data_IF_474833512086
#
_entry.id   IF_474833512086
#
_cell.length_a   1.000
_cell.length_b   1.000
_cell.length_c   1.000
_cell.angle_alpha   90.00
_cell.angle_beta   90.00
_cell.angle_gamma   90.00
#
_symmetry.space_group_name_H-M   'P 1'
#
loop_
_entity.id
_entity.type
_entity.pdbx_description
1 polymer ?
#
# COMPACT_ATOMS: atom_id res chain seq x y z
N UNK A 1 -33.81 52.01 37.95
CA UNK A 1 -32.80 51.82 36.70
C UNK A 1 -32.14 51.14 36.24
N UNK A 2 -32.92 50.46 35.56
CA UNK A 2 -31.71 48.88 34.98
C UNK A 2 -30.54 49.72 34.09
N UNK A 3 -29.08 49.09 34.14
CA UNK A 3 -28.39 49.46 33.39
C UNK A 3 -28.12 48.74 32.49
N UNK A 4 -28.06 49.11 31.35
CA UNK A 4 -27.92 48.25 30.13
C UNK A 4 -26.64 47.94 29.45
N UNK A 5 -26.55 47.31 30.39
CA UNK A 5 -25.11 46.20 30.09
C UNK A 5 -24.73 46.10 28.17
N UNK A 6 -24.23 46.86 27.59
CA UNK A 6 -24.29 46.59 26.36
C UNK A 6 -22.96 45.80 26.13
N UNK A 7 -23.21 44.66 25.38
CA UNK A 7 -22.20 43.58 25.12
C UNK A 7 -21.33 44.05 24.01
N UNK A 8 -19.88 44.04 24.78
CA UNK A 8 -19.06 44.58 23.59
C UNK A 8 -18.31 43.35 22.77
N UNK A 9 -18.77 43.80 21.50
CA UNK A 9 -18.00 42.44 20.49
C UNK A 9 -16.95 43.35 19.98
N UNK A 10 -15.64 42.47 19.61
CA UNK A 10 -14.41 42.28 19.40
C UNK A 10 -14.23 41.26 18.02
N UNK A 11 -13.08 41.91 17.26
CA UNK A 11 -12.42 41.59 16.19
C UNK A 11 -11.52 40.43 16.91
N UNK A 12 -11.68 39.32 15.69
CA UNK A 12 -10.53 37.89 16.05
C UNK A 12 -9.24 37.88 15.57
N UNK A 13 -9.01 39.48 14.64
CA UNK A 13 -7.80 39.59 14.21
C UNK A 13 -6.81 41.02 14.89
N UNK A 14 -7.96 41.62 15.24
CA UNK A 14 -7.31 42.91 16.37
C UNK A 14 -8.13 43.37 16.86
N UNK A 15 -7.43 44.35 17.94
CA UNK A 15 -7.77 45.00 19.28
C UNK A 15 -9.38 46.28 19.05
N UNK A 16 -9.36 45.47 18.08
CA UNK A 16 -10.94 46.59 17.22
C UNK A 16 -11.87 45.85 18.38
N UNK A 17 -13.10 47.02 18.85
CA UNK A 17 -13.75 46.19 19.87
C UNK A 17 -15.16 47.60 19.67
N UNK A 18 -16.70 47.28 19.93
CA UNK A 18 -17.75 48.40 19.04
C UNK A 18 -19.01 47.16 19.59
N UNK A 19 -19.90 48.29 20.27
CA UNK A 19 -21.42 47.25 20.52
C UNK A 19 -22.41 46.99 19.29
N UNK A 20 -21.74 47.36 18.29
CA UNK A 20 -22.96 47.19 17.21
C UNK A 20 -22.16 46.08 16.21
N UNK A 21 -22.76 45.40 15.87
CA UNK A 21 -22.74 44.52 14.85
C UNK A 21 -22.29 44.60 13.29
N UNK A 22 -23.14 45.79 13.12
CA UNK A 22 -22.97 46.25 11.83
C UNK A 22 -21.53 46.95 11.90
N UNK A 23 -20.82 47.22 12.82
CA UNK A 23 -19.45 48.17 12.61
C UNK A 23 -18.58 47.35 12.67
N UNK A 24 -18.71 45.79 13.50
CA UNK A 24 -17.98 44.79 13.46
C UNK A 24 -17.60 44.36 12.20
N UNK A 25 -19.17 44.02 11.22
CA UNK A 25 -18.82 43.29 10.18
C UNK A 25 -18.51 43.80 9.00
N UNK A 26 -18.49 45.35 9.38
CA UNK A 26 -17.93 46.16 8.24
C UNK A 26 -16.04 45.90 8.28
N UNK A 27 -15.88 46.45 9.46
CA UNK A 27 -14.27 46.45 10.13
C UNK A 27 -13.53 44.85 10.04
N UNK A 28 -13.94 43.66 9.79
CA UNK A 28 -13.44 42.79 9.72
C UNK A 28 -13.26 42.12 8.19
N UNK A 29 -14.31 42.91 7.21
CA UNK A 29 -13.87 42.85 5.56
C UNK A 29 -12.63 43.77 5.74
N UNK A 30 -12.48 44.72 6.28
CA UNK A 30 -11.49 46.10 5.85
C UNK A 30 -10.49 45.71 6.85
N UNK A 31 -10.35 44.82 7.88
CA UNK A 31 -9.00 44.29 8.80
C UNK A 31 -8.19 44.39 8.20
N UNK A 32 -6.74 45.22 8.63
CA UNK A 32 -5.70 44.72 7.69
C UNK A 32 -5.00 43.40 8.25
N UNK A 33 -5.17 42.77 9.29
CA UNK A 33 -4.80 42.08 9.94
C UNK A 33 -5.28 40.15 9.41
N UNK A 34 -6.40 40.60 9.14
CA UNK A 34 -7.30 39.31 8.25
C UNK A 34 -6.21 38.97 7.16
N UNK A 35 -5.80 37.44 7.50
CA UNK A 35 -4.58 37.01 6.13
C UNK A 35 -5.88 36.25 5.31
N UNK A 36 -5.76 36.96 3.96
CA UNK A 36 -6.49 36.39 3.09
C UNK A 36 -6.47 34.75 2.97
N UNK A 37 -6.99 34.03 2.06
CA UNK A 37 -7.50 32.71 2.82
C UNK A 37 -6.65 31.99 1.69
N UNK A 38 -5.90 32.66 0.84
CA UNK A 38 -4.38 32.04 0.13
C UNK A 38 -3.21 32.00 1.25
N UNK A 39 -3.30 33.20 2.02
CA UNK A 39 -1.85 33.63 2.79
C UNK A 39 -2.11 31.99 3.83
N UNK A 40 -3.41 32.06 4.45
CA UNK A 40 -4.04 31.14 5.42
C UNK A 40 -3.28 29.69 4.78
N UNK A 41 -4.14 29.21 3.23
CA UNK A 41 -3.74 28.46 2.86
C UNK A 41 -1.70 28.36 2.56
N UNK A 42 -1.22 29.08 2.44
CA UNK A 42 0.34 28.90 2.78
C UNK A 42 1.06 28.79 4.08
N UNK A 43 0.22 29.39 4.79
CA UNK A 43 0.60 28.67 6.16
C UNK A 43 0.75 27.53 6.46
N UNK A 44 -0.62 27.14 6.44
CA UNK A 44 -0.91 25.86 6.48
C UNK A 44 0.17 24.73 5.69
N UNK A 45 0.21 24.97 4.72
CA UNK A 45 0.99 24.16 3.96
C UNK A 45 2.62 23.97 4.07
N UNK A 46 3.36 25.39 4.65
CA UNK A 46 3.99 25.33 4.84
C UNK A 46 4.56 24.86 6.63
N UNK A 47 3.68 24.79 7.25
CA UNK A 47 3.64 23.86 8.88
C UNK A 47 3.59 22.26 8.25
N UNK A 48 2.45 21.88 7.50
CA UNK A 48 2.37 20.69 7.18
C UNK A 48 3.59 20.14 6.48
N UNK A 49 4.39 20.84 5.58
CA UNK A 49 5.91 20.44 4.92
C UNK A 49 7.14 20.68 6.57
N UNK A 50 6.90 21.21 6.88
CA UNK A 50 7.69 21.15 8.29
C UNK A 50 7.40 19.97 9.20
N UNK A 51 6.08 19.55 9.50
CA UNK A 51 5.81 18.59 10.10
C UNK A 51 6.38 17.26 9.74
N UNK A 52 6.11 16.94 8.12
CA UNK A 52 6.69 15.67 7.65
C UNK A 52 7.86 15.82 7.59
N UNK A 53 8.74 16.63 7.47
CA UNK A 53 10.03 16.80 7.27
C UNK A 53 10.62 16.48 8.18
N UNK A 54 9.96 16.61 9.67
CA UNK A 54 10.22 16.32 11.01
C UNK A 54 10.03 14.79 11.33
N UNK A 55 8.98 14.39 10.54
CA UNK A 55 8.39 12.84 10.74
C UNK A 55 9.29 12.04 9.66
N UNK A 56 10.02 12.27 8.69
CA UNK A 56 11.24 11.58 7.82
C UNK A 56 12.55 11.53 8.51
N UNK A 57 12.82 13.10 9.25
CA UNK A 57 13.72 12.39 10.20
C UNK A 57 14.17 11.46 11.27
N UNK A 58 12.95 11.65 12.10
CA UNK A 58 12.55 11.08 13.41
C UNK A 58 12.93 9.81 12.44
N UNK A 59 12.07 9.01 11.56
CA UNK A 59 11.70 7.62 10.79
C UNK A 59 13.52 7.52 10.65
N UNK A 60 14.20 8.34 10.02
CA UNK A 60 15.68 8.14 9.95
C UNK A 60 16.90 7.65 10.79
N UNK A 61 16.46 8.46 11.23
CA UNK A 61 16.99 8.28 13.47
C UNK A 61 16.73 6.96 13.85
N UNK A 62 15.66 6.95 13.69
CA UNK A 62 15.03 5.74 14.82
C UNK A 62 15.76 4.22 13.34
N UNK A 63 15.62 3.98 12.70
CA UNK A 63 16.06 3.37 11.04
C UNK A 63 17.71 2.98 11.57
N UNK A 64 18.49 4.05 11.68
CA UNK A 64 20.02 4.11 12.06
C UNK A 64 20.36 3.39 13.43
N UNK A 65 19.28 3.85 14.37
CA UNK A 65 19.14 2.76 15.65
C UNK A 65 19.25 1.58 15.69
N UNK A 66 18.21 1.38 14.78
CA UNK A 66 18.02 -0.22 14.43
C UNK A 66 18.76 -0.99 13.59
N UNK A 67 19.95 -0.21 12.58
CA UNK A 67 20.95 -0.60 12.07
C UNK A 67 22.34 -0.89 13.13
N UNK A 68 22.16 0.21 14.15
CA UNK A 68 23.35 0.01 15.16
C UNK A 68 23.19 -1.26 15.91
N UNK A 69 21.89 -1.64 16.18
CA UNK A 69 21.50 -2.49 17.02
C UNK A 69 21.97 -4.27 16.27
N UNK A 70 21.35 -4.34 15.11
CA UNK A 70 21.36 -5.08 14.04
C UNK A 70 23.01 -5.28 14.11
N UNK A 71 23.62 -4.43 13.72
CA UNK A 71 25.09 -4.85 13.83
C UNK A 71 26.23 -5.18 15.41
N UNK A 72 25.49 -4.46 16.53
CA UNK A 72 26.14 -5.09 17.28
C UNK A 72 25.72 -6.67 17.72
N UNK A 73 24.46 -7.06 17.29
CA UNK A 73 23.54 -8.28 17.43
C UNK A 73 24.55 -9.35 16.63
N UNK A 74 25.32 -8.83 15.76
CA UNK A 74 26.08 -9.82 14.34
C UNK A 74 27.80 -9.85 15.17
N UNK A 75 27.55 -8.79 15.61
CA UNK A 75 29.00 -8.48 16.39
C UNK A 75 29.44 -9.92 17.77
N UNK A 76 27.63 -9.99 18.71
CA UNK A 76 28.09 -10.40 19.82
C UNK A 76 27.82 -12.13 19.19
N UNK A 77 26.86 -12.49 17.74
CA UNK A 77 26.56 -13.83 17.83
C UNK A 77 28.13 -14.81 17.23
N UNK A 78 29.45 -13.90 17.39
CA UNK A 78 30.96 -13.91 17.53
C UNK A 78 31.05 -15.02 16.19
N UNK A 79 32.17 -15.38 15.42
CA UNK A 79 32.75 -15.96 14.55
C UNK A 79 33.24 -17.28 14.83
N UNK A 80 31.44 -17.75 15.30
CA UNK A 80 30.94 -18.74 15.12
C UNK A 80 30.68 -19.31 13.82
N UNK A 81 31.55 -19.93 12.48
CA UNK A 81 31.58 -20.13 11.21
C UNK A 81 30.63 -21.28 11.74
N UNK A 82 29.63 -21.79 12.12
CA UNK A 82 28.51 -22.14 11.96
C UNK A 82 28.29 -22.08 10.12
N UNK A 83 28.32 -22.92 9.33
CA UNK A 83 27.86 -22.72 8.15
C UNK A 83 26.27 -23.44 9.00
N UNK A 84 25.25 -22.32 9.03
CA UNK A 84 23.75 -22.35 9.21
C UNK A 84 23.70 -22.36 7.74
N UNK A 85 23.75 -23.28 6.89
CA UNK A 85 23.38 -23.30 5.55
C UNK A 85 21.78 -22.64 6.27
N UNK A 86 21.36 -21.88 6.21
CA UNK A 86 20.03 -21.85 6.46
C UNK A 86 19.30 -22.65 5.16
N UNK A 87 19.44 -23.63 5.45
CA UNK A 87 18.45 -24.61 4.35
C UNK A 87 17.03 -23.89 4.69
N UNK A 88 17.08 -22.56 3.62
CA UNK A 88 15.42 -22.60 3.52
C UNK A 88 14.65 -23.21 2.72
N UNK A 89 13.91 -23.75 3.20
CA UNK A 89 13.26 -25.13 2.52
C UNK A 89 11.72 -24.45 2.19
N UNK A 90 12.25 -24.08 0.41
CA UNK A 90 11.44 -23.49 -0.42
C UNK A 90 9.98 -24.49 -0.29
N UNK A 91 8.91 -23.99 -0.24
CA UNK A 91 7.71 -24.25 -0.73
C UNK A 91 7.29 -24.58 -1.85
N UNK A 92 6.76 -25.96 -2.51
CA UNK A 92 6.30 -26.04 -3.88
C UNK A 92 5.35 -24.91 -4.40
N UNK A 93 6.00 -25.16 -5.67
CA UNK A 93 4.64 -23.90 -6.02
C UNK A 93 3.17 -24.76 -5.96
N UNK A 94 2.42 -23.48 -6.18
CA UNK A 94 1.07 -23.72 -5.78
C UNK A 94 0.70 -24.12 -4.50
N UNK A 95 1.91 -24.23 -3.64
CA UNK A 95 1.29 -24.46 -2.52
C UNK A 95 2.39 -23.54 -1.08
N UNK A 96 2.36 -22.47 -1.81
CA UNK A 96 2.74 -21.23 -0.87
C UNK A 96 2.37 -21.07 0.47
N UNK A 97 3.00 -20.84 1.66
CA UNK A 97 2.19 -20.54 2.64
C UNK A 97 1.63 -19.01 2.67
N UNK A 98 0.46 -19.07 3.23
CA UNK A 98 -0.45 -17.70 2.97
C UNK A 98 -0.77 -16.63 4.44
N UNK A 99 0.05 -17.63 5.25
CA UNK A 99 -0.21 -17.17 6.60
C UNK A 99 0.04 -15.29 6.78
N UNK A 100 1.06 -15.27 6.10
CA UNK A 100 0.92 -13.43 6.17
C UNK A 100 0.22 -12.74 5.26
N UNK A 101 -0.73 -13.06 5.06
CA UNK A 101 -1.69 -12.48 4.05
C UNK A 101 -3.11 -12.62 4.80
N UNK A 102 -2.73 -10.93 5.52
CA UNK A 102 -4.08 -10.33 6.96
C UNK A 102 -5.91 -10.50 5.71
N UNK A 103 -6.56 -10.38 5.98
CA UNK A 103 -7.68 -10.31 5.65
C UNK A 103 -7.96 -8.58 5.41
N UNK A 104 -7.24 -7.79 6.09
CA UNK A 104 -7.06 -6.72 6.19
C UNK A 104 -6.61 -6.11 4.94
N UNK A 105 -5.31 -7.09 4.38
CA UNK A 105 -4.71 -6.80 2.71
C UNK A 105 -5.44 -7.28 1.87
N UNK A 106 -6.66 -8.26 1.83
CA UNK A 106 -7.37 -8.43 0.87
C UNK A 106 -8.60 -7.71 1.03
N UNK A 107 -9.00 -7.23 1.79
CA UNK A 107 -10.05 -6.00 1.86
C UNK A 107 -9.44 -4.38 0.77
N UNK A 108 -8.03 -4.32 0.93
CA UNK A 108 -7.71 -3.33 0.01
C UNK A 108 -7.44 -3.89 -1.29
N UNK A 109 -6.71 -5.11 -1.58
CA UNK A 109 -7.01 -5.41 -2.68
C UNK A 109 -8.61 -5.35 -3.36
N UNK A 110 -9.78 -5.83 -2.75
CA UNK A 110 -10.67 -5.74 -3.62
C UNK A 110 -11.35 -4.28 -3.66
N UNK A 111 -10.56 -3.19 -3.20
CA UNK A 111 -11.10 -1.88 -3.32
C UNK A 111 -10.36 -1.88 -4.93
N UNK A 112 -9.59 -2.38 -5.45
CA UNK A 112 -8.63 -1.96 -6.75
C UNK A 112 -8.86 -3.35 -7.21
N UNK A 113 -9.74 -3.92 -8.13
CA UNK A 113 -9.66 -5.21 -8.49
C UNK A 113 -8.71 -5.58 -9.86
N UNK A 114 -8.74 -4.54 -10.52
CA UNK A 114 -7.51 -4.35 -11.83
C UNK A 114 -6.02 -4.79 -11.49
N UNK A 115 -5.76 -4.42 -10.30
CA UNK A 115 -4.30 -4.74 -9.59
C UNK A 115 -4.55 -5.80 -7.99
N UNK A 116 -5.42 -6.17 -8.23
CA UNK A 116 -5.59 -6.98 -7.07
C UNK A 116 -4.53 -8.06 -7.49
N UNK A 117 -4.73 -8.69 -8.37
CA UNK A 117 -3.22 -10.14 -8.38
C UNK A 117 -2.08 -9.80 -8.53
N UNK A 118 -1.92 -8.90 -9.47
CA UNK A 118 -0.17 -8.55 -9.54
C UNK A 118 0.07 -8.49 -7.74
N UNK A 119 -0.44 -7.29 -7.22
CA UNK A 119 -0.56 -7.20 -5.56
C UNK A 119 -0.45 -8.37 -4.86
N UNK A 120 -1.32 -9.20 -5.18
CA UNK A 120 -1.73 -10.23 -4.46
C UNK A 120 -0.31 -11.34 -4.40
N UNK A 121 0.10 -11.80 -5.73
CA UNK A 121 1.72 -12.74 -6.36
C UNK A 121 2.75 -12.20 -5.90
N UNK A 122 2.87 -10.51 -5.86
CA UNK A 122 3.63 -10.01 -4.95
C UNK A 122 3.82 -10.02 -3.51
N UNK A 123 3.01 -10.01 -2.65
CA UNK A 123 3.08 -10.26 -1.51
C UNK A 123 3.22 -11.51 -0.92
N UNK A 124 2.49 -12.73 -1.95
CA UNK A 124 2.79 -14.21 -1.10
C UNK A 124 4.23 -14.52 -1.96
N UNK A 125 4.96 -13.74 -2.54
CA UNK A 125 6.48 -14.36 -3.05
C UNK A 125 6.89 -13.31 -1.65
N UNK A 126 6.75 -12.39 -1.21
CA UNK A 126 7.77 -11.53 -0.64
C UNK A 126 8.51 -12.33 0.93
N UNK A 127 7.91 -13.47 1.12
CA UNK A 127 8.00 -14.75 2.15
C UNK A 127 8.95 -15.59 1.43
N UNK A 128 10.49 -15.85 2.56
CA UNK A 128 11.32 -16.65 1.63
C UNK A 128 11.04 -17.91 1.58
N UNK A 129 10.22 -18.56 1.96
CA UNK A 129 9.65 -19.79 1.78
C UNK A 129 9.18 -20.01 0.40
N UNK A 130 8.27 -18.79 0.18
CA UNK A 130 7.62 -18.71 -1.36
C UNK A 130 8.54 -18.13 -2.40
N UNK A 131 9.88 -17.98 -2.32
CA UNK A 131 10.62 -17.43 -3.54
C UNK A 131 10.50 -18.66 -4.47
N UNK A 132 9.67 -19.23 -4.94
CA UNK A 132 9.61 -20.42 -5.43
C UNK A 132 9.42 -21.00 -6.89
N UNK A 133 9.02 -19.67 -7.45
CA UNK A 133 8.90 -19.27 -8.98
C UNK A 133 9.96 -18.27 -9.52
N UNK A 134 11.02 -18.34 -10.52
CA UNK A 134 11.92 -17.55 -11.13
C UNK A 134 11.73 -17.30 -12.07
N UNK A 135 11.82 -16.45 -12.91
CA UNK A 135 11.68 -15.50 -14.49
C UNK A 135 13.03 -15.37 -14.88
N UNK A 136 13.67 -16.12 -15.35
CA UNK A 136 15.22 -15.63 -15.68
C UNK A 136 15.33 -14.43 -16.26
N UNK A 137 14.81 -14.60 -17.32
CA UNK A 137 14.95 -13.27 -18.36
C UNK A 137 13.42 -12.84 -19.01
N UNK A 138 13.21 -11.61 -19.38
CA UNK A 138 12.02 -11.29 -20.25
C UNK A 138 12.09 -12.39 -21.81
N UNK A 139 13.12 -12.53 -22.12
CA UNK A 139 13.20 -13.38 -23.83
C UNK A 139 12.68 -14.40 -23.74
N UNK A 140 13.29 -15.41 -22.63
CA UNK A 140 13.13 -16.59 -22.47
C UNK A 140 11.49 -17.34 -22.70
N UNK A 141 11.20 -18.16 -23.17
CA UNK A 141 9.50 -18.67 -22.91
C UNK A 141 9.52 -19.53 -21.52
N UNK A 142 10.77 -19.85 -20.58
CA UNK A 142 9.90 -20.40 -19.84
C UNK A 142 10.36 -19.83 -18.11
N UNK A 143 10.22 -20.72 -17.02
CA UNK A 143 10.21 -19.86 -15.89
C UNK A 143 10.76 -21.38 -15.01
N UNK A 144 11.67 -20.84 -14.03
CA UNK A 144 12.28 -22.17 -13.46
C UNK A 144 10.70 -22.11 -11.92
N UNK A 145 10.43 -23.42 -11.77
CA UNK A 145 9.45 -23.24 -10.46
C UNK A 145 9.82 -24.26 -9.67
N UNK A 146 9.93 -24.28 -8.27
CA UNK A 146 10.51 -25.52 -7.31
C UNK A 146 9.13 -26.16 -7.11
N UNK A 147 9.84 -27.76 -7.14
CA UNK A 147 8.90 -28.65 -6.95
C UNK A 147 9.18 -29.98 -6.66
N UNK A 148 8.51 -30.39 -5.73
CA UNK A 148 9.44 -31.57 -5.30
C UNK A 148 10.97 -31.85 -4.87
N UNK A 149 11.20 -30.65 -4.29
CA UNK A 149 12.67 -30.17 -3.51
C UNK A 149 13.63 -30.04 -4.92
N UNK A 150 13.21 -29.67 -6.19
CA UNK A 150 13.79 -29.71 -7.55
C UNK A 150 13.53 -28.05 -7.68
N UNK A 151 14.60 -27.74 -8.83
CA UNK A 151 13.81 -26.33 -9.73
C UNK A 151 13.62 -26.88 -10.86
N UNK A 152 12.44 -26.51 -11.34
CA UNK A 152 12.22 -27.26 -12.87
C UNK A 152 11.84 -25.84 -13.94
N UNK A 153 12.21 -26.11 -14.75
CA UNK A 153 12.24 -25.54 -16.07
C UNK A 153 10.38 -25.75 -16.59
N UNK A 154 9.59 -24.72 -16.74
CA UNK A 154 8.25 -25.32 -17.50
C UNK A 154 7.89 -23.55 -18.34
N UNK A 155 6.74 -24.21 -19.39
CA UNK A 155 6.30 -23.08 -20.36
C UNK A 155 6.04 -21.87 -19.35
N UNK A 156 6.17 -20.62 -19.86
CA UNK A 156 6.27 -19.06 -19.25
C UNK A 156 4.36 -19.20 -19.02
N UNK A 157 3.94 -19.07 -20.32
CA UNK A 157 2.51 -18.58 -20.60
C UNK A 157 1.83 -19.43 -19.44
N UNK A 158 1.76 -20.81 -19.28
CA UNK A 158 1.25 -21.68 -18.88
C UNK A 158 1.42 -21.31 -17.18
N UNK A 159 2.44 -21.54 -16.71
CA UNK A 159 2.86 -20.98 -15.30
C UNK A 159 2.09 -19.66 -15.22
N UNK A 160 2.64 -18.53 -15.62
CA UNK A 160 2.21 -17.22 -15.28
C UNK A 160 0.43 -17.23 -15.63
N UNK A 161 -0.37 -18.20 -16.20
CA UNK A 161 -1.66 -17.85 -16.29
C UNK A 161 -2.16 -19.12 -15.12
N UNK A 162 -1.54 -20.17 -14.64
CA UNK A 162 -1.81 -20.97 -13.45
C UNK A 162 -1.58 -20.05 -12.28
N UNK A 163 -0.64 -19.21 -12.28
CA UNK A 163 -0.22 -18.05 -11.11
C UNK A 163 -1.34 -16.84 -10.74
N UNK A 164 -1.69 -16.81 -12.52
CA UNK A 164 -2.89 -15.36 -11.85
C UNK A 164 -3.91 -16.34 -11.91
N UNK A 165 -4.55 -17.03 -12.33
CA UNK A 165 -5.73 -17.66 -11.69
C UNK A 165 -6.05 -18.41 -10.41
N UNK A 166 -5.35 -18.85 -10.10
CA UNK A 166 -4.62 -19.54 -8.36
C UNK A 166 -5.07 -18.07 -7.85
N UNK A 167 -4.38 -16.88 -8.08
CA UNK A 167 -4.52 -16.12 -7.02
C UNK A 167 -5.90 -15.40 -7.16
N UNK A 168 -6.46 -15.25 -8.76
CA UNK A 168 -8.18 -14.91 -8.70
C UNK A 168 -8.90 -15.42 -7.90
N UNK A 169 -8.72 -17.05 -8.36
CA UNK A 169 -9.91 -17.76 -7.13
C UNK A 169 -9.74 -17.85 -5.92
N UNK A 170 -8.50 -17.21 -4.74
CA UNK A 170 -8.40 -16.90 -3.78
C UNK A 170 -9.22 -15.96 -3.34
N UNK A 171 -8.62 -14.86 -3.87
CA UNK A 171 -9.60 -13.62 -3.45
C UNK A 171 -11.05 -13.36 -4.32
N UNK A 172 -11.36 -14.34 -5.30
CA UNK A 172 -13.15 -14.62 -5.29
C UNK A 172 -13.77 -15.36 -4.28
N UNK A 173 -13.18 -16.12 -4.19
CA UNK A 173 -12.99 -16.79 -2.62
C UNK A 173 -13.42 -16.06 -1.07
N UNK A 174 -12.79 -15.17 -1.09
CA UNK A 174 -12.42 -14.40 -0.18
C UNK A 174 -13.55 -13.44 -0.03
N UNK A 175 -14.10 -12.57 -1.46
CA UNK A 175 -14.66 -11.93 -2.08
C UNK A 175 -16.52 -12.21 -1.82
N UNK A 176 -16.87 -13.76 -1.95
CA UNK A 176 -17.89 -14.11 -1.91
C UNK A 176 -18.05 -14.25 -0.11
N UNK A 177 -17.44 -15.34 0.87
CA UNK A 177 -17.50 -15.01 1.87
C UNK A 177 -17.27 -14.00 2.81
N UNK A 178 -16.28 -12.88 3.14
CA UNK A 178 -16.54 -12.21 3.83
C UNK A 178 -16.05 -10.47 3.27
N UNK A 179 -15.77 -10.29 1.96
CA UNK A 179 -14.94 -9.54 1.26
C UNK A 179 -16.29 -8.82 0.88
N UNK A 180 -17.26 -8.54 0.67
CA UNK A 180 -18.28 -8.11 -0.13
C UNK A 180 -19.13 -7.41 0.93
N UNK A 181 -18.84 -7.84 2.51
CA UNK A 181 -19.72 -6.83 3.50
C UNK A 181 -18.71 -5.75 3.93
N UNK A 182 -17.45 -5.86 3.36
CA UNK A 182 -16.62 -5.00 3.45
C UNK A 182 -16.08 -3.07 2.61
N UNK A 183 -17.02 -3.81 1.53
CA UNK A 183 -17.16 -2.73 0.51
C UNK A 183 -17.93 -2.00 0.51
N UNK A 184 -18.42 -0.89 0.07
CA UNK A 184 -19.23 -0.05 -0.71
C UNK A 184 -19.97 -0.41 -2.00
N UNK A 185 -21.00 0.35 -1.97
CA UNK A 185 -21.77 0.07 -3.35
C UNK A 185 -20.63 -0.04 -4.71
N UNK A 186 -19.91 1.31 -4.22
CA UNK A 186 -19.58 2.10 -5.75
C UNK A 186 -18.41 0.45 -6.36
N UNK A 187 -17.51 0.25 -5.07
CA UNK A 187 -16.19 -0.91 -5.03
C UNK A 187 -16.80 -1.82 -5.57
N UNK A 188 -18.30 -2.44 -4.91
CA UNK A 188 -18.94 -3.93 -5.43
C UNK A 188 -19.08 -4.10 -6.92
N UNK A 189 -19.54 -3.00 -7.61
CA UNK A 189 -19.78 -2.92 -8.60
C UNK A 189 -18.81 -2.72 -9.38
N UNK A 190 -17.85 -2.26 -9.34
CA UNK A 190 -15.95 -1.96 -9.86
C UNK A 190 -15.99 -3.63 -9.57
N UNK A 191 -15.63 -4.04 -8.63
CA UNK A 191 -15.53 -6.05 -8.68
C UNK A 191 -15.97 -6.69 -9.58
N UNK A 192 -17.61 -6.69 -9.31
CA UNK A 192 -18.56 -7.41 -9.92
C UNK A 192 -18.21 -7.31 -11.69
N UNK A 193 -17.59 -5.89 -12.20
CA UNK A 193 -17.68 -6.03 -13.48
C UNK A 193 -16.14 -6.29 -13.98
N UNK A 194 -15.18 -6.30 -12.95
CA UNK A 194 -14.10 -7.12 -12.80
C UNK A 194 -14.01 -8.64 -13.23
N UNK A 195 -14.71 -9.18 -12.02
CA UNK A 195 -15.39 -10.77 -12.10
C UNK A 195 -15.88 -10.94 -13.74
N UNK A 196 -16.80 -9.83 -14.04
CA UNK A 196 -17.61 -10.28 -15.07
C UNK A 196 -16.39 -10.68 -16.26
N UNK A 197 -16.33 -9.32 -16.43
CA UNK A 197 -14.74 -9.50 -17.70
C UNK A 197 -13.88 -10.89 -17.55
N UNK A 198 -13.04 -11.40 -16.39
CA UNK A 198 -12.34 -12.33 -15.93
C UNK A 198 -13.07 -13.25 -16.20
N UNK A 199 -13.94 -13.64 -16.37
CA UNK A 199 -14.86 -14.91 -16.84
C UNK A 199 -15.44 -15.61 -17.49
N UNK A 200 -15.77 -14.15 -18.37
CA UNK A 200 -15.87 -14.27 -20.24
C UNK A 200 -14.99 -13.99 -20.83
N UNK A 201 -13.68 -14.20 -20.11
CA UNK A 201 -12.58 -14.19 -21.00
C UNK A 201 -12.34 -13.26 -21.59
N UNK A 202 -12.59 -11.60 -21.49
CA UNK A 202 -12.04 -10.43 -21.90
C UNK A 202 -11.07 -11.09 -22.16
N UNK A 203 -9.79 -10.34 -23.60
CA UNK A 203 -8.82 -10.99 -23.84
C UNK A 203 -7.89 -9.35 -23.22
N UNK A 204 -8.49 -8.16 -23.11
CA UNK A 204 -7.42 -7.09 -22.94
C UNK A 204 -7.29 -7.33 -21.39
N UNK A 205 -8.23 -7.33 -20.50
CA UNK A 205 -7.96 -7.93 -19.40
C UNK A 205 -6.62 -9.39 -19.00
N UNK A 206 -7.29 -10.07 -19.86
CA UNK A 206 -6.13 -11.34 -19.58
C UNK A 206 -5.19 -11.04 -19.78
N UNK A 207 -4.41 -10.03 -21.30
CA UNK A 207 -2.85 -10.12 -21.54
C UNK A 207 -2.93 -9.07 -20.59
N UNK A 208 -3.51 -8.11 -20.40
CA UNK A 208 -2.96 -7.27 -19.44
C UNK A 208 -2.47 -7.67 -17.98
N UNK A 209 -3.25 -8.80 -17.15
CA UNK A 209 -3.24 -9.59 -16.08
C UNK A 209 -1.54 -10.03 -16.32
N UNK A 210 -1.62 -11.12 -17.51
CA UNK A 210 -0.38 -12.19 -17.69
C UNK A 210 0.90 -10.69 -17.69
N UNK A 211 0.74 -10.07 -18.50
CA UNK A 211 1.97 -9.05 -18.30
C UNK A 211 2.68 -8.03 -17.30
N UNK A 212 1.26 -8.06 -16.39
CA UNK A 212 1.58 -7.14 -14.95
C UNK A 212 2.37 -8.34 -14.26
N UNK A 213 1.98 -9.57 -14.48
CA UNK A 213 2.25 -10.50 -13.52
C UNK A 213 3.99 -10.86 -13.71
N UNK A 214 4.01 -11.16 -14.83
CA UNK A 214 5.43 -10.82 -15.66
C UNK A 214 6.44 -9.89 -15.02
N UNK A 215 6.29 -9.21 -15.32
CA UNK A 215 6.82 -7.88 -14.70
C UNK A 215 6.88 -7.81 -12.89
N UNK A 216 6.13 -8.29 -12.31
CA UNK A 216 6.11 -8.58 -10.91
C UNK A 216 6.95 -9.63 -10.53
N UNK A 217 7.29 -10.82 -11.65
CA UNK A 217 8.34 -11.52 -11.25
C UNK A 217 9.58 -11.33 -11.58
N UNK A 218 10.16 -10.82 -12.95
CA UNK A 218 11.07 -10.08 -13.47
C UNK A 218 11.30 -9.29 -11.88
N UNK A 219 10.50 -8.44 -11.35
CA UNK A 219 11.08 -7.21 -10.10
C UNK A 219 12.22 -8.22 -9.48
N UNK A 220 10.86 -8.91 -8.60
CA UNK A 220 11.23 -10.04 -7.69
C UNK A 220 12.48 -10.63 -7.63
N UNK A 221 13.38 -11.07 -8.80
CA UNK A 221 14.58 -11.31 -9.51
C UNK A 221 15.97 -10.27 -8.86
N UNK A 222 15.63 -8.95 -9.02
CA UNK A 222 16.15 -7.59 -8.64
C UNK A 222 16.71 -7.78 -7.23
N UNK A 223 15.84 -8.19 -6.14
CA UNK A 223 15.57 -7.97 -4.67
C UNK A 223 16.49 -9.11 -4.07
N UNK A 224 17.15 -9.99 -4.75
CA UNK A 224 17.99 -11.36 -3.89
C UNK A 224 19.39 -11.04 -4.13
#
# INVERSE_FOLDING_TARGET
>A
EEELILEVLSCDYCDYKTTRNSNLKRHIISCKNRLSEEAKYKLLYEKNEAEKQGLIQHYEQEKQILYKQIDKLLEKVGHTTNNIQNNLILNNFGKEDLSHITNSFKNQLLKGPFCMIPKMIEAVHTKPENKNILLPNKKEPYVKVFENAAWKFKDRKEIVKDLVDANYNRLDEYYETDGERVLNNVQINRYKNFQDKYDNYDLEIHEKLLKNNELVLLNQKNQN
#
